data_IF_658031181454
#
_entry.id   IF_658031181454
#
_cell.length_a   1.000
_cell.length_b   1.000
_cell.length_c   1.000
_cell.angle_alpha   90.00
_cell.angle_beta   90.00
_cell.angle_gamma   90.00
#
_symmetry.space_group_name_H-M   'P 1'
#
loop_
_entity.id
_entity.type
_entity.pdbx_description
1 polymer ?
#
# COMPACT_ATOMS: atom_id res chain seq x y z
N UNK A 1 -14.92 8.06 -0.83
CA UNK A 1 -14.68 9.26 -1.66
C UNK A 1 -15.13 10.11 -2.71
N UNK A 2 -15.21 8.98 -3.78
CA UNK A 2 -15.73 9.41 -4.65
C UNK A 2 -17.17 10.35 -4.57
N UNK A 3 -17.93 9.49 -3.51
CA UNK A 3 -20.04 9.73 -3.51
C UNK A 3 -20.00 10.99 -3.00
N UNK A 4 -20.45 11.98 -3.25
CA UNK A 4 -21.18 12.69 -2.29
C UNK A 4 -21.60 12.63 -1.21
N UNK A 5 -21.06 13.33 -0.29
CA UNK A 5 -21.88 12.96 1.32
C UNK A 5 -22.75 14.04 1.55
N UNK A 6 -24.15 14.02 2.20
CA UNK A 6 -24.83 14.53 2.67
C UNK A 6 -24.50 16.04 3.70
N UNK A 7 -23.71 15.55 4.34
CA UNK A 7 -22.95 15.94 4.94
C UNK A 7 -22.17 17.52 4.99
N UNK A 8 -22.11 17.35 3.89
CA UNK A 8 -20.41 18.03 3.16
C UNK A 8 -21.35 18.97 1.81
N UNK A 9 -22.64 18.71 1.52
CA UNK A 9 -23.06 19.78 0.38
C UNK A 9 -22.88 20.75 0.20
N UNK A 10 -22.49 21.67 1.72
CA UNK A 10 -22.15 23.11 1.53
C UNK A 10 -20.77 23.30 1.57
N UNK A 11 -19.80 22.48 1.42
CA UNK A 11 -18.25 22.49 1.29
C UNK A 11 -17.99 21.51 0.42
N UNK A 12 -17.24 21.83 -0.12
CA UNK A 12 -15.98 21.39 -1.19
C UNK A 12 -15.58 20.40 -0.22
N UNK A 13 -15.11 18.62 -0.73
CA UNK A 13 -14.36 17.95 0.18
C UNK A 13 -14.22 16.71 -1.15
N UNK A 14 -13.39 16.07 -0.20
CA UNK A 14 -13.31 14.30 -1.20
C UNK A 14 -12.72 14.55 -2.51
N UNK A 15 -13.25 14.00 -2.97
CA UNK A 15 -13.29 13.82 -4.86
C UNK A 15 -13.63 15.44 -5.51
N UNK A 16 -14.19 15.71 -5.06
CA UNK A 16 -15.12 17.12 -5.58
C UNK A 16 -14.10 18.40 -5.00
N UNK A 17 -13.55 18.24 -4.18
CA UNK A 17 -12.52 19.08 -3.68
C UNK A 17 -11.28 19.21 -4.28
N UNK A 18 -10.64 17.93 -4.88
CA UNK A 18 -9.63 17.96 -5.79
C UNK A 18 -9.33 18.04 -7.17
N UNK A 19 -10.82 17.67 -7.73
CA UNK A 19 -11.37 18.27 -9.02
C UNK A 19 -11.10 19.96 -8.85
N UNK A 20 -11.67 20.81 -8.02
CA UNK A 20 -11.13 22.33 -7.75
C UNK A 20 -9.66 22.83 -8.06
N UNK A 21 -8.69 21.68 -7.73
CA UNK A 21 -6.88 22.12 -7.27
C UNK A 21 -6.73 22.25 -8.57
N UNK A 22 -7.01 21.68 -9.82
CA UNK A 22 -6.11 21.89 -11.36
C UNK A 22 -5.10 20.59 -11.26
N UNK A 23 -5.50 19.90 -10.13
CA UNK A 23 -3.95 18.80 -10.20
C UNK A 23 -4.00 17.76 -11.24
N UNK A 24 -2.75 16.75 -12.01
CA UNK A 24 -2.95 15.97 -12.94
C UNK A 24 -2.71 14.46 -12.41
N UNK A 25 -1.87 14.51 -10.85
CA UNK A 25 -2.13 13.29 -10.38
C UNK A 25 -2.36 13.24 -8.84
N UNK A 26 -2.75 12.20 -8.36
CA UNK A 26 -2.97 12.10 -6.89
C UNK A 26 -1.78 10.96 -6.48
N UNK A 27 -1.44 11.23 -4.99
CA UNK A 27 -0.54 10.07 -4.90
C UNK A 27 -1.30 9.60 -3.41
N UNK A 28 -1.69 8.44 -3.66
CA UNK A 28 -2.13 7.31 -2.31
C UNK A 28 -1.41 7.35 -1.62
N UNK A 29 -1.16 7.41 0.12
CA UNK A 29 -0.55 6.73 0.87
C UNK A 29 -0.71 5.10 1.00
N UNK A 30 0.05 4.37 1.78
CA UNK A 30 0.20 3.26 1.15
C UNK A 30 -1.07 2.12 1.53
N UNK A 31 -2.17 1.62 0.48
CA UNK A 31 -3.14 1.24 0.16
C UNK A 31 -2.54 -0.43 0.44
N UNK A 32 -1.27 -1.14 0.68
CA UNK A 32 -1.58 -2.42 0.38
C UNK A 32 -1.55 -3.07 1.93
N UNK A 33 -1.90 -4.45 2.22
CA UNK A 33 -2.21 -4.72 3.55
C UNK A 33 -0.64 -4.39 4.93
N UNK A 34 -1.34 -3.91 5.97
CA UNK A 34 -0.70 -3.40 7.10
C UNK A 34 -0.73 -4.05 8.04
N UNK A 35 0.40 -3.87 9.42
CA UNK A 35 -0.05 -4.36 10.61
C UNK A 35 -0.43 -3.40 11.39
N UNK A 36 -0.84 -3.70 12.53
CA UNK A 36 -1.20 -2.72 13.96
C UNK A 36 -2.62 -2.18 13.71
N UNK A 37 -3.63 -2.18 12.75
CA UNK A 37 -4.91 -2.05 12.85
C UNK A 37 -5.94 -3.92 12.13
N UNK A 38 -6.99 -3.13 13.37
CA UNK A 38 -7.69 -4.50 13.37
C UNK A 38 -8.39 -3.67 11.73
N UNK A 39 -8.97 -4.42 10.83
CA UNK A 39 -9.20 -3.82 9.39
C UNK A 39 -10.89 -3.86 10.03
N UNK A 40 -12.02 -4.59 10.72
CA UNK A 40 -13.17 -4.27 11.18
C UNK A 40 -13.20 -3.24 12.01
N UNK A 41 -12.16 -3.03 12.75
CA UNK A 41 -12.17 -1.60 13.19
C UNK A 41 -11.06 -0.53 13.19
N UNK A 42 -11.39 0.08 12.14
CA UNK A 42 -10.63 0.78 11.58
C UNK A 42 -10.58 2.25 12.18
N UNK A 43 -11.53 2.66 12.93
CA UNK A 43 -11.88 3.86 13.79
C UNK A 43 -10.24 3.95 14.68
N UNK A 44 -10.28 2.53 15.31
CA UNK A 44 -10.34 2.93 16.66
C UNK A 44 -8.42 3.07 16.94
N UNK A 45 -7.87 2.59 15.61
CA UNK A 45 -6.58 2.73 15.95
C UNK A 45 -5.89 3.77 14.18
N UNK A 46 -5.22 4.78 13.98
CA UNK A 46 -4.43 5.49 13.00
C UNK A 46 -3.42 5.04 12.42
N UNK A 47 -3.32 4.30 11.08
CA UNK A 47 -2.29 4.13 10.52
C UNK A 47 -1.61 4.99 9.05
N UNK A 48 -0.87 5.01 9.26
CA UNK A 48 -0.31 5.60 7.63
C UNK A 48 0.13 4.47 6.98
N UNK A 49 0.13 3.11 6.67
CA UNK A 49 0.52 2.55 6.51
C UNK A 49 2.12 2.28 5.88
N UNK A 50 2.64 2.86 6.69
CA UNK A 50 4.27 2.26 6.42
C UNK A 50 4.76 0.74 7.21
N UNK A 51 3.91 0.14 7.94
CA UNK A 51 3.98 -1.33 8.23
C UNK A 51 3.76 -2.39 7.59
N UNK A 52 4.21 -2.29 6.48
CA UNK A 52 3.79 -3.41 5.17
C UNK A 52 3.90 -4.91 5.90
N UNK A 53 2.83 -5.80 5.56
CA UNK A 53 2.41 -7.15 6.23
C UNK A 53 2.77 -7.50 4.55
N UNK A 54 1.74 -7.63 3.33
CA UNK A 54 1.58 -8.04 2.23
C UNK A 54 1.80 -6.81 1.51
N UNK A 55 2.87 -7.13 0.16
CA UNK A 55 3.29 -6.03 -0.90
C UNK A 55 1.95 -6.09 -2.19
N UNK A 56 1.44 -6.88 -1.90
CA UNK A 56 0.36 -7.37 -3.25
C UNK A 56 -1.47 -6.96 -2.96
N UNK A 57 -1.52 -7.44 -1.87
CA UNK A 57 -3.00 -7.93 -1.06
C UNK A 57 -2.89 -6.46 -0.72
N UNK A 58 -4.87 -5.94 -0.83
CA UNK A 58 -5.08 -4.69 -0.90
C UNK A 58 -5.45 -4.47 0.99
N UNK A 59 -5.36 -3.17 1.69
CA UNK A 59 -5.54 -3.32 3.09
C UNK A 59 -6.95 -2.99 3.22
N UNK A 60 -7.76 -4.18 4.39
CA UNK A 60 -9.42 -3.89 4.35
C UNK A 60 -9.44 -2.95 5.41
N UNK A 61 -8.82 -1.95 5.84
CA UNK A 61 -9.39 -0.83 6.72
C UNK A 61 -9.54 0.20 5.95
N UNK A 62 -9.54 0.15 4.90
CA UNK A 62 -10.15 1.25 3.74
C UNK A 62 -11.30 1.09 3.33
N UNK A 63 -11.64 -0.51 3.14
CA UNK A 63 -13.13 -0.80 2.20
C UNK A 63 -14.49 -1.06 3.16
N UNK A 64 -15.18 -0.21 2.69
CA UNK A 64 -16.62 -0.62 3.44
C UNK A 64 -16.98 -1.89 3.99
N UNK A 65 -16.45 -3.03 3.53
CA UNK A 65 -16.83 -4.51 3.91
C UNK A 65 -15.23 -4.94 4.04
N UNK A 66 -14.68 -5.34 4.86
CA UNK A 66 -12.80 -5.43 4.99
C UNK A 66 -13.40 -6.77 4.79
N UNK A 67 -14.04 -7.71 5.45
CA UNK A 67 -14.64 -9.35 5.52
C UNK A 67 -14.27 -9.62 3.83
N UNK A 68 -14.54 -8.71 3.05
CA UNK A 68 -14.93 -9.05 1.76
C UNK A 68 -13.47 -8.85 0.79
N UNK A 69 -13.03 -9.17 0.72
CA UNK A 69 -11.58 -9.39 -0.34
C UNK A 69 -12.22 -8.39 -1.79
N UNK A 70 -12.78 -9.11 -2.39
CA UNK A 70 -13.39 -9.08 -3.51
C UNK A 70 -13.35 -7.30 -3.53
N UNK A 71 -14.32 -7.08 -2.68
CA UNK A 71 -15.10 -5.41 -2.24
C UNK A 71 -13.67 -4.08 -2.34
N UNK A 72 -12.56 -4.35 -1.56
CA UNK A 72 -11.52 -3.55 -1.20
C UNK A 72 -10.47 -3.38 -3.14
N UNK A 73 -10.91 -4.68 -3.52
CA UNK A 73 -10.51 -4.61 -5.15
C UNK A 73 -11.29 -3.88 -5.74
N UNK A 74 -12.79 -4.13 -5.86
CA UNK A 74 -13.34 -2.97 -6.23
C UNK A 74 -13.80 -1.81 -5.92
N UNK A 75 -13.50 -1.55 -5.27
CA UNK A 75 -13.56 0.01 -4.37
C UNK A 75 -12.15 0.80 -4.79
N UNK A 76 -11.37 0.50 -5.06
CA UNK A 76 -9.95 0.92 -5.52
C UNK A 76 -9.80 0.79 -7.32
N UNK A 77 -10.63 0.16 -7.41
CA UNK A 77 -10.17 0.26 -9.00
C UNK A 77 -11.61 0.99 -9.44
N UNK A 78 -12.73 1.64 -8.69
CA UNK A 78 -13.95 2.46 -8.81
C UNK A 78 -13.52 4.09 -8.31
N UNK A 79 -12.16 3.67 -7.34
CA UNK A 79 -11.57 5.14 -7.43
C UNK A 79 -10.67 5.75 -8.48
N UNK A 80 -9.71 4.94 -9.08
CA UNK A 80 -8.90 5.14 -10.23
C UNK A 80 -9.56 5.57 -11.77
N UNK A 81 -10.55 4.62 -11.57
CA UNK A 81 -11.28 4.93 -12.78
C UNK A 81 -12.18 6.09 -12.85
N UNK A 82 -12.61 6.70 -11.98
CA UNK A 82 -13.30 7.92 -11.38
C UNK A 82 -12.35 9.05 -11.16
N UNK A 83 -11.02 8.95 -11.38
CA UNK A 83 -9.47 9.60 -11.42
C UNK A 83 -9.46 9.75 -12.95
N UNK A 84 -9.16 8.83 -13.55
CA UNK A 84 -9.04 9.01 -14.57
C UNK A 84 -10.00 9.57 -15.64
N UNK A 85 -11.46 9.46 -15.37
CA UNK A 85 -12.69 10.37 -16.44
C UNK A 85 -12.37 11.63 -15.69
N UNK A 86 -11.33 11.83 -15.07
CA UNK A 86 -11.38 13.61 -14.96
C UNK A 86 -10.37 14.10 -15.04
N UNK A 87 -9.21 13.19 -16.08
CA UNK A 87 -8.20 13.23 -16.14
C UNK A 87 -6.82 13.47 -15.40
N UNK A 88 -6.98 13.12 -14.18
CA UNK A 88 -6.40 12.43 -13.52
C UNK A 88 -5.79 11.19 -12.99
N UNK A 89 -4.39 11.39 -12.81
CA UNK A 89 -3.62 10.49 -12.64
C UNK A 89 -3.43 9.91 -11.18
N UNK A 90 -3.30 8.49 -11.05
CA UNK A 90 -3.11 7.91 -9.53
C UNK A 90 -1.75 7.19 -9.68
N UNK A 91 -0.85 7.53 -8.86
CA UNK A 91 0.18 7.02 -7.89
C UNK A 91 -0.16 6.16 -6.37
N UNK A 92 0.23 5.58 -6.77
CA UNK A 92 0.62 4.55 -5.12
C UNK A 92 1.97 4.76 -4.26
N UNK A 93 1.72 5.28 -3.34
CA UNK A 93 3.32 4.56 -2.31
C UNK A 93 3.11 3.74 -2.09
N UNK A 94 4.65 2.81 -2.13
CA UNK A 94 5.08 1.31 -1.75
C UNK A 94 5.95 1.27 -0.86
N UNK A 95 5.87 0.45 0.15
CA UNK A 95 6.89 0.09 1.06
C UNK A 95 7.78 -0.87 1.10
N UNK A 96 8.80 -1.40 -0.07
CA UNK A 96 9.12 -2.58 -0.23
C UNK A 96 10.80 -2.73 0.69
N UNK A 97 11.06 -1.75 1.46
CA UNK A 97 12.55 -1.80 2.43
C UNK A 97 12.29 -2.74 3.42
N UNK A 98 11.04 -2.68 4.41
CA UNK A 98 11.15 -3.87 5.19
C UNK A 98 9.68 -4.45 5.79
N UNK A 99 9.41 -5.46 6.45
CA UNK A 99 7.94 -5.58 6.71
C UNK A 99 7.53 -5.42 7.86
N UNK A 100 6.59 -5.56 8.42
CA UNK A 100 5.74 -4.90 9.93
C UNK A 100 6.24 -6.13 10.62
N UNK A 101 6.41 -7.82 10.98
CA UNK A 101 7.24 -8.69 11.60
C UNK A 101 7.76 -9.66 10.34
N UNK A 102 9.08 -9.47 10.39
CA UNK A 102 10.04 -10.39 9.94
C UNK A 102 10.02 -11.55 10.41
N UNK A 103 9.92 -12.09 11.56
CA UNK A 103 9.75 -13.58 12.27
C UNK A 103 8.56 -14.56 12.18
N UNK A 104 7.16 -13.46 11.74
CA UNK A 104 6.21 -14.35 11.45
C UNK A 104 5.63 -14.22 9.49
N UNK A 105 6.67 -13.35 9.32
CA UNK A 105 6.41 -13.23 7.56
C UNK A 105 6.49 -14.28 6.97
N UNK A 106 5.93 -14.54 5.55
CA UNK A 106 6.03 -16.05 4.86
C UNK A 106 7.05 -15.50 4.46
N UNK A 107 7.86 -14.74 4.16
CA UNK A 107 9.59 -14.40 3.74
C UNK A 107 10.63 -15.76 4.25
N UNK A 108 10.53 -15.44 5.71
CA UNK A 108 11.56 -15.92 6.43
C UNK A 108 10.86 -17.21 6.72
N UNK A 109 9.61 -17.73 6.63
CA UNK A 109 8.97 -18.82 6.80
C UNK A 109 9.33 -19.76 5.57
N UNK A 110 9.88 -19.18 4.36
CA UNK A 110 9.28 -20.16 3.36
C UNK A 110 11.01 -20.34 3.43
N UNK A 111 11.83 -18.97 3.10
CA UNK A 111 13.04 -19.21 2.96
C UNK A 111 14.23 -18.69 3.92
N UNK A 112 14.46 -19.15 4.49
CA UNK A 112 14.96 -18.44 6.13
C UNK A 112 15.93 -17.83 5.37
N UNK A 113 16.55 -16.48 6.31
CA UNK A 113 17.76 -15.75 5.81
C UNK A 113 18.25 -15.26 4.67
N UNK A 114 17.00 -15.35 3.68
CA UNK A 114 17.42 -15.26 2.28
C UNK A 114 16.88 -13.94 2.21
N UNK A 115 15.56 -13.12 2.68
CA UNK A 115 14.95 -11.99 1.91
C UNK A 115 14.98 -10.63 2.68
N UNK A 116 15.88 -11.05 3.95
CA UNK A 116 16.64 -10.12 4.63
C UNK A 116 17.66 -9.96 4.62
N UNK A 117 18.20 -8.83 4.89
CA UNK A 117 19.32 -8.25 4.71
C UNK A 117 20.38 -8.35 6.32
N UNK A 118 21.18 -9.55 6.64
CA UNK A 118 21.98 -9.77 7.32
C UNK A 118 23.15 -8.81 7.76
N UNK A 119 23.81 -8.88 8.86
CA UNK A 119 24.82 -7.81 9.72
C UNK A 119 25.65 -9.47 9.66
N UNK A 120 27.26 -8.28 9.69
CA UNK A 120 27.89 -9.88 10.08
C UNK A 120 28.34 -10.65 11.27
N UNK A 121 27.36 -10.52 12.04
CA UNK A 121 26.95 -11.06 13.28
C UNK A 121 25.82 -12.51 13.07
N UNK A 122 25.33 -12.39 12.07
CA UNK A 122 23.95 -13.27 11.73
C UNK A 122 22.84 -12.65 12.39
N UNK A 123 22.69 -11.48 12.68
CA UNK A 123 21.30 -11.05 12.82
C UNK A 123 20.69 -9.90 11.97
N UNK A 124 19.15 -9.45 11.97
CA UNK A 124 19.60 -9.08 10.71
C UNK A 124 19.44 -7.61 10.83
N UNK A 125 19.56 -6.98 9.74
CA UNK A 125 19.96 -5.59 9.39
C UNK A 125 18.67 -4.36 10.09
N UNK A 126 19.21 -3.53 10.15
CA UNK A 126 18.24 -2.49 10.86
C UNK A 126 18.36 -0.97 10.20
N UNK A 127 19.31 -1.32 8.80
CA UNK A 127 19.75 -0.09 8.68
C UNK A 127 18.49 1.32 8.29
N UNK A 128 16.92 0.82 8.20
CA UNK A 128 15.74 1.76 7.92
C UNK A 128 15.76 2.30 9.15
N UNK A 129 15.86 1.40 10.17
CA UNK A 129 15.13 2.07 11.67
C UNK A 129 14.13 1.20 11.66
N UNK A 130 13.41 0.68 10.60
CA UNK A 130 11.93 -0.08 10.64
C UNK A 130 11.99 -1.45 11.65
N UNK A 131 12.79 -2.01 12.11
CA UNK A 131 13.14 -3.13 12.47
C UNK A 131 14.42 -4.55 11.47
N UNK A 132 14.08 -4.54 10.43
CA UNK A 132 14.50 -5.22 9.55
C UNK A 132 14.76 -4.86 8.25
N UNK A 133 15.21 -5.12 7.31
CA UNK A 133 15.66 -4.46 6.19
C UNK A 133 15.48 -5.85 5.08
N UNK A 134 14.51 -5.62 4.05
CA UNK A 134 14.33 -6.06 2.83
C UNK A 134 15.59 -6.34 2.06
N UNK A 135 16.09 -7.46 1.55
CA UNK A 135 17.41 -7.87 0.44
C UNK A 135 16.73 -7.67 -0.87
N UNK A 136 16.74 -6.23 -1.04
CA UNK A 136 16.12 -6.30 -2.70
C UNK A 136 17.37 -6.77 -3.52
N UNK A 137 18.51 -7.03 -3.42
CA UNK A 137 19.64 -7.60 -4.26
C UNK A 137 19.80 -9.47 -4.88
N UNK A 138 18.60 -9.87 -3.65
CA UNK A 138 18.23 -11.50 -4.06
C UNK A 138 17.45 -11.44 -4.87
N UNK A 139 18.00 -12.40 -6.57
CA UNK A 139 17.20 -12.40 -7.44
C UNK A 139 15.78 -12.58 -7.01
N UNK A 140 14.94 -13.31 -6.35
CA UNK A 140 13.72 -13.86 -6.14
C UNK A 140 13.29 -12.80 -4.94
N UNK A 141 13.62 -11.59 -4.21
CA UNK A 141 13.41 -10.50 -3.45
C UNK A 141 12.97 -9.36 -4.42
N UNK A 142 13.93 -9.84 -5.37
CA UNK A 142 13.74 -8.60 -6.35
C UNK A 142 12.52 -8.70 -7.39
N UNK A 143 12.82 -10.55 -7.81
CA UNK A 143 11.35 -10.45 -8.38
C UNK A 143 10.18 -10.32 -7.96
N UNK A 144 9.97 -10.51 -6.65
CA UNK A 144 9.08 -10.49 -5.88
C UNK A 144 8.39 -8.79 -5.99
N UNK A 145 9.31 -7.79 -6.12
CA UNK A 145 9.16 -6.55 -6.22
C UNK A 145 8.48 -6.08 -7.31
N UNK A 146 9.31 -6.82 -8.23
CA UNK A 146 9.12 -6.47 -10.05
C UNK A 146 7.61 -6.85 -10.03
N UNK A 147 7.44 -8.27 -9.30
CA UNK A 147 6.25 -8.86 -10.10
C UNK A 147 4.91 -7.93 -9.30
N UNK A 148 5.24 -7.64 -8.17
CA UNK A 148 4.41 -6.97 -7.33
C UNK A 148 3.98 -5.22 -7.62
N UNK A 149 4.92 -4.39 -8.43
CA UNK A 149 4.55 -3.53 -9.38
C UNK A 149 3.86 -4.12 -10.42
N UNK A 150 4.53 -4.79 -11.19
CA UNK A 150 3.06 -5.24 -12.54
C UNK A 150 2.08 -5.82 -11.85
N UNK A 151 2.01 -6.05 -10.90
CA UNK A 151 0.75 -6.43 -10.67
C UNK A 151 -0.12 -5.49 -10.25
N UNK A 152 0.24 -4.63 -9.55
CA UNK A 152 -0.38 -3.44 -9.24
C UNK A 152 -1.29 -2.30 -10.25
N UNK A 153 -0.02 -2.36 -11.52
CA UNK A 153 -0.05 -1.74 -12.73
C UNK A 153 -1.63 -2.32 -13.58
N UNK A 154 -1.34 -3.42 -13.79
CA UNK A 154 -2.30 -4.48 -14.57
C UNK A 154 -3.63 -4.36 -13.90
N UNK A 155 -3.74 -4.71 -12.93
CA UNK A 155 -4.80 -5.25 -11.93
C UNK A 155 -5.59 -3.55 -11.81
N UNK A 156 -5.12 -2.42 -11.17
CA UNK A 156 -5.91 -1.18 -11.12
C UNK A 156 -5.71 -0.28 -11.93
N UNK A 157 -5.04 -0.25 -12.90
CA UNK A 157 -4.19 0.35 -13.47
C UNK A 157 -3.77 1.76 -13.14
N UNK A 158 -3.26 1.76 -12.18
CA UNK A 158 -2.50 2.64 -11.82
C UNK A 158 -1.50 3.52 -12.75
N UNK A 159 -0.61 4.48 -12.53
CA UNK A 159 -0.38 5.38 -13.53
C UNK A 159 1.76 5.59 -12.58
N UNK A 160 1.76 5.38 -11.85
CA UNK A 160 3.17 5.09 -11.37
C UNK A 160 3.15 5.16 -9.90
N UNK A 161 4.56 5.40 -8.80
CA UNK A 161 4.66 4.57 -7.71
C UNK A 161 5.79 6.08 -7.03
N UNK A 162 5.50 5.89 -6.11
CA UNK A 162 6.68 6.28 -5.15
C UNK A 162 6.97 5.58 -4.16
N UNK A 163 7.75 5.17 -4.06
CA UNK A 163 8.97 4.11 -3.61
C UNK A 163 9.02 4.68 -2.24
N UNK A 164 9.05 4.15 -0.68
CA UNK A 164 9.65 4.52 0.11
C UNK A 164 10.47 4.08 1.00
N UNK A 165 11.44 4.77 1.49
CA UNK A 165 12.78 4.91 1.47
C UNK A 165 13.72 3.85 0.66
N UNK A 166 14.22 4.44 -0.37
CA UNK A 166 15.00 4.10 -1.42
C UNK A 166 16.34 4.24 -0.71
#
# INVERSE_FOLDING_TARGET
>A
FVEENEITKQQCSGFSYLKTLGITHIQLMPVTDFGSVDENYPLMHYNWGYDPVQYRVLEGSFSTEPANPYGRMFELTKLIEECHKQGIRVNLDVVFNHVYDKETHAFENTVPNYYFQMNENGDFSNGTYCGNDVDSRRNMCHKYIVDACTYLVRTYHIDGFRFDLM
#
